data_IF_516976612041
#
_entry.id   IF_516976612041
#
_cell.length_a   1.000
_cell.length_b   1.000
_cell.length_c   1.000
_cell.angle_alpha   90.00
_cell.angle_beta   90.00
_cell.angle_gamma   90.00
#
_symmetry.space_group_name_H-M   'P 1'
#
loop_
_entity.id
_entity.type
_entity.pdbx_description
1 polymer ?
#
# COMPACT_ATOMS: atom_id res chain seq x y z
N UNK A 1 16.23 61.05 4.20
CA UNK A 1 17.00 60.68 3.14
C UNK A 1 17.73 59.73 4.28
N UNK A 2 18.24 58.53 4.15
CA UNK A 2 19.68 58.16 2.74
C UNK A 2 19.29 57.04 1.72
N UNK A 3 19.50 57.40 0.76
CA UNK A 3 19.57 56.59 -0.40
C UNK A 3 20.05 54.84 -0.41
N UNK A 4 19.82 53.88 -1.01
CA UNK A 4 20.34 52.53 -1.30
C UNK A 4 20.35 52.66 -2.38
N UNK A 5 21.49 52.46 -3.03
CA UNK A 5 21.72 52.40 -4.66
C UNK A 5 21.56 50.95 -4.79
N UNK A 6 21.42 50.65 -6.26
CA UNK A 6 20.80 49.49 -6.61
C UNK A 6 21.94 49.02 -7.79
N UNK A 7 22.76 47.84 -7.79
CA UNK A 7 23.51 47.74 -9.11
C UNK A 7 23.09 46.55 -9.72
N UNK A 8 22.93 46.15 -11.05
CA UNK A 8 22.52 45.10 -11.66
C UNK A 8 24.15 44.89 -12.64
N UNK A 9 24.39 43.40 -12.97
CA UNK A 9 25.02 42.58 -13.70
C UNK A 9 25.09 40.72 -14.02
N UNK A 10 24.06 40.56 -14.68
CA UNK A 10 24.13 40.23 -16.12
C UNK A 10 25.31 39.61 -16.43
N UNK A 11 25.54 38.19 -16.71
CA UNK A 11 25.75 37.62 -18.12
C UNK A 11 25.60 35.50 -18.26
N UNK A 12 25.26 35.01 -19.04
CA UNK A 12 24.74 34.90 -20.27
C UNK A 12 25.90 33.35 -20.51
N UNK A 13 25.01 32.95 -21.61
CA UNK A 13 25.76 31.77 -22.16
C UNK A 13 25.59 30.31 -21.49
N UNK A 14 25.01 29.52 -22.67
CA UNK A 14 24.07 29.07 -23.99
C UNK A 14 25.39 27.95 -24.25
N UNK A 15 24.76 27.18 -24.53
CA UNK A 15 25.11 25.86 -25.60
C UNK A 15 25.88 24.48 -25.45
N UNK A 16 24.97 23.68 -25.50
CA UNK A 16 25.18 22.35 -26.74
C UNK A 16 26.85 21.10 -26.70
N UNK A 17 25.92 19.81 -26.66
CA UNK A 17 26.24 18.93 -27.57
C UNK A 17 27.63 17.73 -27.10
N UNK A 18 27.79 16.74 -27.16
CA UNK A 18 28.00 15.84 -28.32
C UNK A 18 28.31 14.37 -27.35
N UNK A 19 27.64 12.76 -28.46
CA UNK A 19 27.91 11.83 -28.19
C UNK A 19 29.05 11.45 -28.12
N UNK A 20 29.72 10.02 -27.62
CA UNK A 20 29.80 9.31 -28.31
C UNK A 20 30.22 7.82 -27.93
N UNK A 21 29.30 6.54 -28.12
CA UNK A 21 29.64 5.11 -28.08
C UNK A 21 31.00 4.67 -28.22
N UNK A 22 31.20 3.50 -27.48
CA UNK A 22 31.92 2.09 -28.11
C UNK A 22 32.08 0.93 -26.87
N UNK A 23 31.70 0.27 -27.82
CA UNK A 23 31.82 -1.57 -27.30
C UNK A 23 33.36 -1.76 -27.50
N UNK A 24 33.24 -3.10 -27.00
CA UNK A 24 34.42 -4.70 -27.14
C UNK A 24 34.36 -5.22 -26.10
N UNK A 25 34.22 -6.47 -25.99
CA UNK A 25 34.46 -7.78 -26.19
C UNK A 25 36.06 -7.89 -25.32
N UNK A 26 35.97 -9.48 -24.95
CA UNK A 26 35.67 -10.77 -25.15
C UNK A 26 37.11 -11.48 -24.25
N UNK A 27 36.86 -13.12 -23.89
CA UNK A 27 37.96 -13.66 -24.19
C UNK A 27 36.84 -15.04 -22.92
N UNK A 28 37.47 -16.20 -24.07
CA UNK A 28 37.45 -17.58 -23.58
C UNK A 28 38.12 -18.25 -22.79
N UNK A 29 37.68 -19.32 -22.34
CA UNK A 29 39.05 -20.33 -21.63
C UNK A 29 37.98 -21.89 -20.97
N UNK A 30 38.15 -22.79 -21.98
CA UNK A 30 37.85 -24.51 -22.28
C UNK A 30 38.59 -25.10 -21.77
N UNK A 31 38.15 -26.34 -21.07
CA UNK A 31 38.75 -27.86 -21.19
C UNK A 31 38.11 -28.60 -19.88
N UNK A 32 36.94 -29.83 -20.15
CA UNK A 32 37.60 -30.87 -20.71
C UNK A 32 37.96 -31.88 -20.34
N UNK A 33 37.47 -33.30 -19.98
CA UNK A 33 37.96 -34.15 -19.43
C UNK A 33 37.86 -35.29 -18.42
N UNK A 34 36.56 -36.18 -18.41
CA UNK A 34 36.26 -37.10 -19.59
C UNK A 34 37.82 -38.77 -18.27
N UNK A 35 36.48 -39.74 -17.93
CA UNK A 35 37.45 -40.90 -17.94
C UNK A 35 35.92 -42.01 -17.18
N UNK A 36 35.64 -42.77 -18.53
CA UNK A 36 34.66 -43.79 -17.91
C UNK A 36 35.14 -45.25 -17.36
N UNK A 37 34.29 -45.78 -16.73
CA UNK A 37 34.01 -47.33 -16.53
C UNK A 37 33.26 -48.00 -16.28
N UNK A 38 32.56 -48.88 -17.39
CA UNK A 38 30.96 -49.85 -17.25
C UNK A 38 31.73 -50.83 -16.22
N UNK A 39 30.44 -51.18 -15.77
CA UNK A 39 29.48 -52.83 -15.92
C UNK A 39 28.74 -53.16 -14.69
N UNK A 40 27.48 -53.29 -15.35
CA UNK A 40 26.39 -54.48 -15.19
C UNK A 40 25.62 -54.05 -13.52
N UNK A 41 24.40 -53.91 -13.75
CA UNK A 41 23.53 -54.25 -12.48
C UNK A 41 22.14 -53.78 -12.41
N UNK A 42 21.01 -54.34 -13.32
CA UNK A 42 19.79 -54.31 -13.54
C UNK A 42 19.41 -54.01 -12.05
N UNK A 43 18.07 -53.32 -12.13
CA UNK A 43 17.15 -53.21 -11.01
C UNK A 43 15.98 -52.16 -11.43
N UNK A 44 14.82 -52.01 -11.24
CA UNK A 44 13.76 -51.51 -11.63
C UNK A 44 13.59 -49.91 -11.30
N UNK A 45 12.42 -48.94 -12.24
CA UNK A 45 12.57 -47.50 -12.02
C UNK A 45 11.26 -47.23 -11.18
N UNK A 46 11.28 -47.09 -10.34
CA UNK A 46 9.85 -46.35 -9.54
C UNK A 46 10.17 -46.03 -7.96
N UNK A 47 10.29 -44.74 -7.45
CA UNK A 47 10.13 -44.24 -6.44
C UNK A 47 11.17 -43.77 -5.54
N UNK A 48 11.43 -42.24 -5.58
CA UNK A 48 12.14 -41.97 -4.70
C UNK A 48 12.59 -40.24 -5.03
N UNK A 49 11.91 -39.64 -5.55
CA UNK A 49 12.25 -38.07 -5.97
C UNK A 49 11.03 -37.15 -4.99
N UNK A 50 9.54 -37.70 -4.62
CA UNK A 50 9.05 -36.82 -4.04
C UNK A 50 9.10 -36.10 -2.33
N UNK A 51 10.18 -36.57 -1.46
CA UNK A 51 10.50 -36.81 -0.31
C UNK A 51 10.89 -35.28 -0.09
N UNK A 52 12.23 -35.22 -1.13
CA UNK A 52 13.20 -33.93 -1.05
C UNK A 52 12.29 -32.54 -1.13
N UNK A 53 11.27 -32.47 -1.73
CA UNK A 53 10.74 -30.79 -2.21
C UNK A 53 9.91 -30.04 -0.48
N UNK A 54 9.22 -30.74 0.09
CA UNK A 54 8.91 -30.90 1.27
C UNK A 54 9.57 -29.93 2.20
N UNK A 55 10.64 -31.33 2.23
CA UNK A 55 11.84 -30.57 3.19
C UNK A 55 13.22 -29.68 2.83
N UNK A 56 12.97 -29.29 1.36
CA UNK A 56 13.83 -27.54 1.35
C UNK A 56 13.14 -27.25 1.07
N UNK A 57 11.46 -26.77 0.37
CA UNK A 57 10.57 -25.86 1.24
C UNK A 57 10.56 -25.14 2.51
N UNK A 58 10.72 -26.41 3.62
CA UNK A 58 11.03 -25.83 5.05
C UNK A 58 12.64 -25.30 5.60
N UNK A 59 13.31 -25.87 4.92
CA UNK A 59 14.94 -26.07 5.24
C UNK A 59 15.19 -24.33 4.75
N UNK A 60 14.82 -23.99 3.43
CA UNK A 60 14.13 -22.27 2.61
C UNK A 60 13.66 -21.00 4.05
N UNK A 61 13.05 -22.07 4.70
CA UNK A 61 11.98 -20.85 5.91
C UNK A 61 13.08 -21.09 7.28
N UNK A 62 14.10 -21.51 7.35
CA UNK A 62 15.28 -21.07 7.91
C UNK A 62 14.52 -20.90 9.52
N UNK A 63 14.68 -22.35 10.44
CA UNK A 63 14.73 -22.21 11.78
C UNK A 63 13.73 -21.25 12.37
N UNK A 64 12.89 -20.29 11.81
CA UNK A 64 11.66 -20.23 12.59
C UNK A 64 10.51 -21.09 12.58
N UNK A 65 10.34 -20.70 13.88
CA UNK A 65 8.97 -21.56 14.71
C UNK A 65 7.68 -20.93 14.27
N UNK A 66 6.68 -21.87 13.34
CA UNK A 66 5.35 -21.40 11.92
C UNK A 66 4.53 -21.25 13.25
N UNK A 67 4.67 -20.45 14.25
CA UNK A 67 3.63 -20.21 15.32
C UNK A 67 2.89 -19.51 14.25
N UNK A 68 0.86 -19.91 14.13
CA UNK A 68 -0.21 -19.33 13.19
C UNK A 68 -0.38 -17.64 13.67
N UNK A 69 0.40 -17.02 15.13
CA UNK A 69 0.79 -16.01 15.58
C UNK A 69 1.23 -15.10 13.87
N UNK A 70 2.21 -15.59 14.03
CA UNK A 70 3.11 -15.02 12.27
C UNK A 70 2.15 -14.86 11.53
N UNK A 71 1.38 -15.30 10.98
CA UNK A 71 0.50 -15.12 9.93
C UNK A 71 -0.42 -14.33 10.02
N UNK A 72 -1.24 -14.05 11.46
CA UNK A 72 -2.46 -13.45 11.75
C UNK A 72 -1.34 -11.87 12.25
N UNK A 73 -0.58 -11.57 12.66
CA UNK A 73 0.29 -10.42 12.80
C UNK A 73 1.19 -9.97 11.51
N UNK A 74 1.63 -10.42 10.41
CA UNK A 74 1.95 -10.79 9.03
C UNK A 74 1.06 -9.38 8.34
N UNK A 75 1.93 -8.22 8.32
CA UNK A 75 0.83 -7.82 6.71
C UNK A 75 0.82 -8.55 5.73
N UNK A 76 -0.58 -8.26 4.83
CA UNK A 76 -0.79 -8.92 3.40
C UNK A 76 -0.26 -9.60 2.58
N UNK A 77 0.81 -8.67 1.95
CA UNK A 77 1.78 -8.91 1.41
C UNK A 77 3.05 -9.99 2.34
N UNK A 78 3.02 -9.86 3.45
CA UNK A 78 4.25 -10.57 3.85
C UNK A 78 3.58 -12.33 4.04
N UNK A 79 2.60 -12.63 4.20
CA UNK A 79 1.62 -13.19 4.25
C UNK A 79 1.53 -13.78 3.02
N UNK A 80 1.50 -13.05 1.92
CA UNK A 80 1.18 -13.69 0.10
C UNK A 80 2.64 -14.18 0.21
N UNK A 81 3.87 -13.46 0.35
CA UNK A 81 5.04 -13.95 0.35
C UNK A 81 5.47 -15.35 1.23
N UNK A 82 5.06 -15.43 2.24
CA UNK A 82 4.77 -17.07 2.90
C UNK A 82 4.70 -17.77 2.55
N UNK A 83 3.46 -17.59 1.76
CA UNK A 83 2.86 -18.37 0.83
C UNK A 83 3.28 -18.96 -0.60
N UNK A 84 4.13 -18.23 -0.68
CA UNK A 84 4.64 -18.34 -2.49
C UNK A 84 3.81 -17.59 -3.37
N UNK A 85 2.86 -16.37 -2.83
CA UNK A 85 1.96 -15.83 -3.67
C UNK A 85 2.84 -14.39 -3.97
N UNK A 86 4.07 -14.24 -4.08
CA UNK A 86 4.20 -12.51 -3.80
C UNK A 86 3.26 -11.65 -4.82
N UNK A 87 3.12 -12.35 -6.40
CA UNK A 87 2.25 -11.00 -6.98
C UNK A 87 0.95 -11.19 -7.53
N UNK A 88 0.41 -11.40 -5.98
CA UNK A 88 -0.86 -11.82 -6.29
C UNK A 88 -1.71 -10.46 -6.32
N UNK A 89 -1.55 -9.84 -5.44
CA UNK A 89 -2.02 -8.31 -5.14
C UNK A 89 -1.87 -7.98 -6.66
N UNK A 90 -0.52 -7.75 -7.49
CA UNK A 90 -0.57 -7.29 -8.37
C UNK A 90 -1.22 -7.40 -9.48
N UNK A 91 -1.57 -9.22 -9.49
CA UNK A 91 -2.08 -9.79 -10.69
C UNK A 91 -3.47 -9.33 -10.56
N UNK A 92 -4.07 -9.13 -9.46
CA UNK A 92 -5.71 -8.39 -9.22
C UNK A 92 -5.72 -7.22 -9.88
N UNK A 93 -4.49 -6.57 -9.30
CA UNK A 93 -4.60 -4.70 -9.60
C UNK A 93 -4.38 -4.65 -11.04
N UNK A 94 -3.70 -5.83 -11.79
CA UNK A 94 -3.82 -5.78 -13.49
C UNK A 94 -4.96 -6.28 -14.22
N UNK A 95 -5.60 -7.22 -13.33
CA UNK A 95 -7.06 -7.41 -13.96
C UNK A 95 -8.35 -6.64 -13.99
N UNK A 96 -8.42 -6.17 -12.69
CA UNK A 96 -8.82 -5.03 -12.03
C UNK A 96 -8.92 -3.95 -13.28
N UNK A 97 -7.54 -3.43 -13.90
CA UNK A 97 -7.26 -2.39 -14.86
C UNK A 97 -7.61 -2.73 -15.85
N UNK A 98 -7.73 -3.71 -16.55
CA UNK A 98 -8.31 -4.25 -17.99
C UNK A 98 -9.64 -3.79 -17.94
N UNK A 99 -10.51 -4.09 -16.45
CA UNK A 99 -12.00 -3.66 -16.28
C UNK A 99 -12.16 -2.39 -16.23
N UNK A 100 -11.26 -1.32 -15.89
CA UNK A 100 -11.20 0.07 -15.53
C UNK A 100 -11.32 0.78 -17.46
N UNK A 101 -10.28 -0.09 -18.30
CA UNK A 101 -10.19 0.25 -19.33
C UNK A 101 -10.97 -0.86 -20.50
N UNK A 102 -12.52 -1.11 -19.48
CA UNK A 102 -13.70 -1.75 -20.58
C UNK A 102 -13.42 -2.63 -21.72
N UNK A 103 -11.82 -3.39 -21.28
CA UNK A 103 -11.62 -4.70 -22.11
C UNK A 103 -11.88 -5.77 -21.78
N UNK A 104 -12.63 -5.77 -19.81
CA UNK A 104 -13.32 -6.93 -19.34
C UNK A 104 -14.15 -6.41 -19.08
N UNK A 105 -15.27 -6.89 -18.06
CA UNK A 105 -16.76 -6.50 -17.75
C UNK A 105 -16.40 -7.01 -16.08
N UNK A 106 -17.15 -6.78 -15.75
CA UNK A 106 -17.19 -6.92 -13.75
C UNK A 106 -17.25 -8.45 -13.60
N UNK A 107 -18.26 -9.00 -14.25
CA UNK A 107 -18.18 -10.85 -14.25
C UNK A 107 -17.27 -11.26 -14.28
N UNK A 108 -16.41 -11.20 -15.55
CA UNK A 108 -15.28 -11.46 -15.96
C UNK A 108 -13.98 -11.41 -14.59
N UNK A 109 -14.06 -10.07 -14.25
CA UNK A 109 -13.09 -9.61 -12.80
C UNK A 109 -13.53 -10.78 -11.82
N UNK A 110 -14.95 -10.87 -11.51
CA UNK A 110 -15.48 -11.70 -10.02
C UNK A 110 -14.81 -13.28 -10.70
N UNK A 111 -15.13 -14.02 -12.10
CA UNK A 111 -14.91 -15.13 -12.64
C UNK A 111 -13.26 -15.33 -12.30
N UNK A 112 -12.37 -14.19 -12.87
CA UNK A 112 -11.26 -14.90 -12.47
C UNK A 112 -10.84 -15.05 -10.93
N UNK A 113 -11.78 -13.56 -10.12
CA UNK A 113 -10.77 -14.41 -8.37
C UNK A 113 -11.97 -15.19 -8.14
N UNK A 114 -12.76 -15.77 -8.56
CA UNK A 114 -13.56 -17.45 -8.43
C UNK A 114 -12.67 -18.32 -8.68
N UNK A 115 -12.02 -18.27 -9.88
CA UNK A 115 -11.43 -19.55 -10.45
C UNK A 115 -9.96 -19.52 -10.26
N UNK A 116 -9.40 -18.54 -11.11
CA UNK A 116 -7.99 -18.50 -10.63
C UNK A 116 -7.15 -18.69 -9.42
N UNK A 117 -7.73 -17.30 -8.99
CA UNK A 117 -7.36 -17.13 -7.34
C UNK A 117 -7.36 -18.16 -6.38
N UNK A 118 -9.20 -18.72 -6.60
CA UNK A 118 -9.80 -19.77 -5.64
C UNK A 118 -8.97 -20.74 -6.27
N UNK A 119 -8.19 -21.49 -7.17
CA UNK A 119 -7.44 -22.42 -7.38
C UNK A 119 -5.70 -22.44 -6.88
N UNK A 120 -5.51 -21.40 -7.07
CA UNK A 120 -3.88 -21.28 -5.95
C UNK A 120 -4.51 -21.50 -4.58
N UNK A 121 -5.14 -21.05 -4.08
CA UNK A 121 -5.62 -21.41 -2.78
C UNK A 121 -6.02 -22.97 -2.41
N UNK A 122 -6.70 -23.37 -2.78
CA UNK A 122 -6.76 -24.93 -3.42
C UNK A 122 -5.66 -25.78 -3.34
N UNK A 123 -4.73 -25.17 -4.33
CA UNK A 123 -3.87 -26.11 -4.73
C UNK A 123 -2.44 -26.13 -3.03
N UNK A 124 -2.70 -24.86 -2.49
CA UNK A 124 -1.97 -24.39 -1.13
C UNK A 124 -3.01 -25.15 -0.35
N UNK A 125 -3.96 -24.98 -0.02
CA UNK A 125 -4.71 -25.99 0.94
C UNK A 125 -4.34 -27.69 0.73
N UNK A 126 -4.42 -27.82 -0.39
CA UNK A 126 -4.41 -29.52 -0.59
C UNK A 126 -2.71 -30.12 -0.10
N UNK A 127 -1.79 -28.54 -0.74
CA UNK A 127 -0.27 -28.68 -0.51
C UNK A 127 -0.13 -28.65 1.25
N UNK A 128 -0.76 -28.52 1.78
CA UNK A 128 -0.58 -28.23 3.71
C UNK A 128 -1.78 -29.15 4.05
N UNK A 129 -2.60 -29.88 3.55
CA UNK A 129 -3.74 -30.32 3.98
C UNK A 129 -2.94 -31.68 5.56
N UNK A 130 -3.50 -31.47 6.97
CA UNK A 130 -2.77 -32.02 7.80
C UNK A 130 -2.73 -34.10 7.50
N UNK A 131 -4.09 -33.98 7.04
CA UNK A 131 -4.42 -35.53 6.56
C UNK A 131 -3.36 -36.05 5.53
N UNK A 132 -3.28 -35.12 4.04
CA UNK A 132 -1.80 -35.15 3.53
C UNK A 132 -0.61 -35.62 3.48
N UNK A 133 -0.30 -34.72 4.91
CA UNK A 133 0.94 -35.08 5.32
C UNK A 133 1.04 -36.20 6.41
N UNK A 134 0.12 -36.62 7.17
CA UNK A 134 0.00 -37.58 8.14
C UNK A 134 0.10 -39.08 7.10
N UNK A 135 -1.27 -39.03 5.86
CA UNK A 135 -1.00 -40.00 5.22
C UNK A 135 0.75 -40.59 4.50
N UNK A 136 1.40 -39.48 4.48
CA UNK A 136 2.43 -39.38 3.29
C UNK A 136 3.53 -40.00 4.31
N UNK A 137 3.27 -40.50 5.89
CA UNK A 137 4.28 -40.63 7.00
C UNK A 137 5.05 -39.62 7.35
N UNK A 138 4.23 -38.36 7.60
CA UNK A 138 4.53 -36.96 8.41
C UNK A 138 4.54 -37.40 9.60
N UNK A 139 6.08 -37.06 10.53
CA UNK A 139 6.14 -36.72 11.94
C UNK A 139 4.94 -36.00 12.30
N UNK A 140 4.89 -36.45 13.85
CA UNK A 140 3.97 -35.10 14.47
C UNK A 140 4.09 -33.77 14.80
N UNK A 141 5.34 -33.60 14.72
CA UNK A 141 5.48 -32.04 14.54
C UNK A 141 5.43 -31.57 13.17
N UNK A 142 5.68 -32.79 11.58
CA UNK A 142 5.30 -32.03 10.41
C UNK A 142 3.29 -31.75 10.54
N UNK A 143 3.06 -32.53 10.74
CA UNK A 143 1.34 -32.48 11.09
C UNK A 143 0.98 -31.05 11.64
N UNK A 144 1.69 -30.85 12.89
CA UNK A 144 1.50 -29.58 13.49
C UNK A 144 1.47 -28.28 12.61
N UNK A 145 3.05 -28.39 12.12
CA UNK A 145 3.12 -27.36 11.08
C UNK A 145 2.21 -26.87 9.86
N UNK A 146 2.16 -28.35 9.31
CA UNK A 146 0.64 -28.37 8.44
C UNK A 146 -0.54 -27.68 8.71
N UNK A 147 -0.76 -27.67 9.97
CA UNK A 147 -1.99 -27.57 10.78
C UNK A 147 -1.90 -25.82 10.76
N UNK A 148 -0.86 -25.38 10.83
CA UNK A 148 -0.52 -24.12 11.17
C UNK A 148 -0.58 -23.52 9.79
N UNK A 149 0.05 -23.82 8.63
CA UNK A 149 0.60 -23.29 7.24
C UNK A 149 -1.34 -23.18 6.54
N UNK A 150 -1.95 -24.18 6.91
CA UNK A 150 -3.14 -24.30 6.68
C UNK A 150 -4.13 -23.45 7.20
N UNK A 151 -3.88 -22.92 8.90
CA UNK A 151 -4.97 -22.02 9.30
C UNK A 151 -4.64 -20.94 8.08
N UNK A 152 -3.24 -20.50 7.73
CA UNK A 152 -2.62 -19.13 7.33
C UNK A 152 -3.08 -19.34 6.20
N UNK A 153 -3.35 -20.07 5.53
CA UNK A 153 -3.81 -20.36 3.74
C UNK A 153 -5.22 -19.90 4.14
N UNK A 154 -6.40 -20.45 5.34
CA UNK A 154 -7.81 -20.54 5.05
C UNK A 154 -7.95 -18.55 5.80
N UNK A 155 -6.59 -17.93 6.53
CA UNK A 155 -7.34 -16.62 7.18
C UNK A 155 -6.88 -15.72 6.05
N UNK A 156 -5.98 -16.07 5.02
CA UNK A 156 -5.29 -14.51 3.90
C UNK A 156 -6.58 -15.14 2.81
N UNK A 157 -7.21 -16.39 2.75
CA UNK A 157 -7.94 -16.42 1.77
C UNK A 157 -9.44 -15.94 2.26
N UNK A 158 -9.53 -15.77 3.44
CA UNK A 158 -10.92 -15.21 3.91
C UNK A 158 -10.78 -14.16 3.41
N UNK A 159 -9.40 -13.41 4.00
CA UNK A 159 -9.23 -11.79 3.73
C UNK A 159 -9.38 -11.20 2.28
N UNK A 160 -8.96 -11.94 1.38
CA UNK A 160 -9.18 -11.77 -0.13
C UNK A 160 -10.28 -11.46 -0.23
N UNK A 161 -10.60 -12.56 -0.07
CA UNK A 161 -12.23 -12.57 -0.50
C UNK A 161 -13.51 -11.83 0.28
N UNK A 162 -13.18 -11.41 1.87
CA UNK A 162 -14.12 -10.00 1.98
C UNK A 162 -13.22 -8.84 1.78
N UNK A 163 -12.03 -8.31 0.88
CA UNK A 163 -11.52 -7.34 0.56
C UNK A 163 -12.50 -7.54 -1.09
N UNK A 164 -12.73 -8.72 -1.94
CA UNK A 164 -13.08 -8.55 -2.97
C UNK A 164 -14.84 -8.26 -2.98
N UNK A 165 -15.01 -9.05 -2.32
CA UNK A 165 -16.52 -8.71 -2.40
C UNK A 165 -17.14 -7.59 -1.42
N UNK A 166 -16.40 -6.55 -0.79
CA UNK A 166 -16.65 -5.15 -0.24
C UNK A 166 -16.51 -4.10 -1.71
N UNK A 167 -15.34 -4.68 -2.06
CA UNK A 167 -14.81 -3.66 -3.23
C UNK A 167 -16.37 -4.19 -4.53
N UNK A 168 -16.37 -5.26 -4.99
CA UNK A 168 -17.42 -5.61 -6.29
C UNK A 168 -18.36 -5.63 -6.11
N UNK A 169 -19.17 -5.95 -4.72
CA UNK A 169 -20.55 -5.62 -4.05
C UNK A 169 -21.15 -4.02 -3.96
N UNK A 170 -19.97 -3.04 -3.62
CA UNK A 170 -20.66 -2.48 -3.18
C UNK A 170 -20.27 -1.18 -3.82
N UNK A 171 -20.12 -1.26 -5.36
CA UNK A 171 -20.29 -0.77 -6.50
C UNK A 171 -18.92 0.19 -6.40
N UNK A 172 -17.84 0.26 -5.69
CA UNK A 172 -16.89 1.03 -5.63
C UNK A 172 -15.66 0.29 -6.77
N UNK A 173 -16.45 0.81 -7.88
CA UNK A 173 -15.47 0.16 -9.22
C UNK A 173 -15.79 1.45 -9.95
N UNK A 174 -16.68 2.58 -9.50
CA UNK A 174 -17.06 3.72 -9.96
C UNK A 174 -15.44 4.61 -9.08
N UNK A 175 -15.23 4.39 -7.83
CA UNK A 175 -13.74 4.61 -7.47
C UNK A 175 -12.72 4.64 -8.20
N UNK A 176 -12.10 4.98 -9.28
CA UNK A 176 -10.95 4.55 -10.27
C UNK A 176 -9.51 4.31 -9.51
N UNK A 177 -9.81 4.56 -8.02
CA UNK A 177 -8.44 4.66 -7.42
C UNK A 177 -7.96 3.95 -6.79
N UNK A 178 -9.09 2.38 -6.67
CA UNK A 178 -8.33 0.70 -6.08
C UNK A 178 -7.95 -0.17 -6.63
N UNK A 179 -6.68 -0.34 -5.84
CA UNK A 179 -5.86 -0.94 -5.58
C UNK A 179 -5.69 -2.11 -4.53
N UNK A 180 -5.82 -3.72 -4.42
CA UNK A 180 -5.68 -4.68 -3.92
C UNK A 180 -4.33 -4.22 -3.05
N UNK A 181 -3.34 -4.51 -3.94
CA UNK A 181 -1.93 -3.67 -3.71
C UNK A 181 -2.07 -2.74 -3.05
N UNK A 182 -2.69 -1.36 -2.63
CA UNK A 182 -2.96 -0.80 -1.40
C UNK A 182 -3.30 -1.20 -0.11
N UNK A 183 -3.99 -2.42 0.21
CA UNK A 183 -3.98 -3.86 1.21
C UNK A 183 -2.70 -4.60 1.70
N UNK A 184 -1.77 -4.54 0.84
CA UNK A 184 -0.59 -5.20 0.97
C UNK A 184 0.26 -4.96 2.31
N UNK A 185 0.33 -3.30 2.71
CA UNK A 185 0.98 -3.24 4.21
C UNK A 185 0.23 -3.72 5.42
N UNK A 186 -0.51 -3.89 5.28
CA UNK A 186 -2.22 -4.15 6.33
C UNK A 186 -1.73 -5.33 6.86
N UNK A 187 -1.79 -5.40 8.53
CA UNK A 187 -2.33 -6.56 9.18
C UNK A 187 -2.96 -7.62 8.79
N UNK A 188 -2.82 -8.72 8.52
CA UNK A 188 -3.99 -9.58 8.52
C UNK A 188 -4.83 -9.85 9.04
N UNK A 189 -4.44 -9.86 10.48
CA UNK A 189 -5.74 -9.54 11.87
C UNK A 189 -6.80 -8.57 11.70
N UNK A 190 -5.95 -7.30 10.69
CA UNK A 190 -6.91 -6.00 11.09
C UNK A 190 -7.73 -6.21 9.82
N UNK A 191 -7.07 -6.97 8.96
CA UNK A 191 -8.09 -6.90 7.54
C UNK A 191 -9.41 -7.93 7.56
N UNK A 192 -8.71 -8.96 8.58
CA UNK A 192 -10.03 -10.37 9.02
C UNK A 192 -11.01 -10.23 9.79
N UNK A 193 -10.85 -8.99 10.37
CA UNK A 193 -12.03 -8.54 11.03
C UNK A 193 -12.84 -6.95 10.48
N UNK A 194 -13.98 -7.12 9.60
CA UNK A 194 -15.19 -6.29 9.30
C UNK A 194 -15.24 -5.31 10.19
N UNK A 195 -15.79 -5.78 11.20
CA UNK A 195 -15.85 -5.01 12.12
C UNK A 195 -14.94 -3.21 12.37
N UNK A 196 -13.83 -3.91 12.55
CA UNK A 196 -12.41 -3.46 13.07
C UNK A 196 -11.96 -2.35 11.73
N UNK A 197 -12.31 -3.19 10.88
CA UNK A 197 -11.94 -2.36 8.99
C UNK A 197 -13.15 -1.00 8.97
N UNK A 198 -14.42 -1.71 9.43
CA UNK A 198 -15.21 -0.52 9.28
C UNK A 198 -14.91 0.70 10.13
N UNK A 199 -14.64 -0.13 11.94
CA UNK A 199 -14.24 1.14 12.47
C UNK A 199 -13.21 1.94 12.03
N UNK A 200 -11.92 1.60 11.74
CA UNK A 200 -10.93 1.99 11.38
C UNK A 200 -11.58 3.44 9.89
N UNK A 201 -12.33 2.42 9.38
CA UNK A 201 -12.70 3.31 7.97
C UNK A 201 -13.48 4.59 8.66
N UNK A 202 -14.26 4.20 9.51
CA UNK A 202 -15.44 5.67 10.28
C UNK A 202 -14.34 6.28 10.87
N UNK A 203 -12.76 5.78 11.98
CA UNK A 203 -12.53 6.59 12.20
C UNK A 203 -12.03 7.66 11.50
N UNK A 204 -11.46 7.32 10.15
CA UNK A 204 -10.68 8.02 9.56
C UNK A 204 -11.46 9.05 8.62
N UNK A 205 -12.44 8.62 8.59
CA UNK A 205 -14.30 9.73 7.76
C UNK A 205 -14.40 10.57 8.96
N UNK A 206 -14.50 10.91 10.30
CA UNK A 206 -14.73 11.26 10.83
C UNK A 206 -13.58 12.35 11.25
N UNK A 207 -12.89 11.95 11.51
CA UNK A 207 -11.20 13.15 11.42
C UNK A 207 -11.26 13.66 10.19
N UNK A 208 -11.21 13.44 8.84
CA UNK A 208 -11.34 14.12 7.57
C UNK A 208 -12.25 15.05 7.73
N UNK A 209 -13.36 14.88 8.25
CA UNK A 209 -14.93 15.65 8.28
C UNK A 209 -14.15 16.71 9.08
N UNK A 210 -13.75 16.72 10.53
CA UNK A 210 -13.30 17.12 11.46
C UNK A 210 -12.30 18.76 10.54
N UNK A 211 -10.81 17.96 9.84
CA UNK A 211 -10.43 18.67 9.73
C UNK A 211 -10.95 19.62 8.40
N UNK A 212 -11.70 19.06 7.51
CA UNK A 212 -12.49 19.70 6.30
C UNK A 212 -13.27 20.72 7.68
N UNK A 213 -14.27 20.61 8.29
CA UNK A 213 -15.18 21.83 8.84
C UNK A 213 -14.03 22.79 9.62
N UNK A 214 -12.90 22.38 9.67
CA UNK A 214 -11.84 23.52 10.29
C UNK A 214 -11.64 24.59 9.31
N UNK A 215 -11.05 23.74 7.89
CA UNK A 215 -10.61 24.76 6.36
C UNK A 215 -11.94 25.47 6.14
N UNK A 216 -13.28 24.79 6.04
CA UNK A 216 -13.98 25.26 5.55
C UNK A 216 -15.09 26.63 5.83
N UNK A 217 -15.07 26.24 7.14
CA UNK A 217 -16.03 27.25 8.31
C UNK A 217 -14.99 27.57 9.19
N UNK A 218 -13.90 27.74 9.60
CA UNK A 218 -13.31 28.68 10.21
C UNK A 218 -12.01 29.34 9.30
N UNK A 219 -11.10 28.79 8.89
CA UNK A 219 -10.01 29.33 7.84
C UNK A 219 -10.32 30.02 6.69
N UNK A 220 -10.84 29.31 5.44
CA UNK A 220 -11.15 30.34 4.62
C UNK A 220 -12.11 31.21 4.58
N UNK A 221 -13.47 31.17 5.29
CA UNK A 221 -14.07 32.07 5.54
C UNK A 221 -13.77 33.87 6.29
N UNK A 222 -12.82 33.85 7.43
CA UNK A 222 -12.01 34.39 8.07
C UNK A 222 -11.17 35.18 6.78
N UNK A 223 -10.23 34.53 6.58
CA UNK A 223 -9.33 34.90 5.39
C UNK A 223 -9.41 35.58 4.29
N UNK A 224 -10.93 35.32 3.86
CA UNK A 224 -11.56 36.14 3.18
C UNK A 224 -11.98 37.53 3.41
N UNK A 225 -12.82 37.00 4.38
CA UNK A 225 -13.33 38.63 5.56
C UNK A 225 -12.15 39.69 5.76
N UNK A 226 -10.82 38.90 6.21
CA UNK A 226 -9.94 39.46 6.54
C UNK A 226 -9.20 40.36 5.11
N UNK A 227 -9.19 40.03 3.75
CA UNK A 227 -8.17 39.88 2.74
C UNK A 227 -9.63 41.28 2.30
N UNK A 228 -11.00 40.89 2.22
CA UNK A 228 -11.55 41.69 1.65
C UNK A 228 -12.08 43.48 2.99
N UNK A 229 -11.95 43.43 3.77
CA UNK A 229 -11.87 43.92 4.82
C UNK A 229 -10.41 45.00 4.57
N UNK A 230 -9.05 44.49 4.90
CA UNK A 230 -8.45 45.05 4.22
C UNK A 230 -8.06 45.99 3.37
N UNK A 231 -8.34 45.46 1.88
CA UNK A 231 -8.45 46.06 0.97
C UNK A 231 -9.39 47.23 0.80
N UNK A 232 -10.65 47.46 2.04
CA UNK A 232 -11.49 48.37 1.92
C UNK A 232 -10.68 49.85 3.06
N UNK A 233 -10.29 49.00 3.75
CA UNK A 233 -9.66 49.60 4.78
C UNK A 233 -8.46 50.49 3.95
N UNK A 234 -7.27 49.86 3.01
CA UNK A 234 -6.40 50.54 2.36
C UNK A 234 -7.10 51.47 1.77
N UNK A 235 -8.26 51.58 1.20
CA UNK A 235 -9.21 52.13 0.12
C UNK A 235 -9.62 53.60 1.01
N UNK A 236 -10.33 53.19 1.89
CA UNK A 236 -11.05 54.54 2.82
C UNK A 236 -9.24 55.53 3.44
N UNK A 237 -8.87 54.72 3.79
CA UNK A 237 -7.26 55.66 3.81
C UNK A 237 -6.90 56.29 2.82
N UNK A 238 -6.48 56.04 1.37
CA UNK A 238 -6.26 56.42 0.51
C UNK A 238 -7.16 57.87 0.23
N UNK A 239 -8.89 57.69 0.35
CA UNK A 239 -9.79 58.66 0.07
C UNK A 239 -10.35 59.69 1.29
N UNK A 240 -9.31 59.42 2.27
CA UNK A 240 -9.02 60.13 3.13
C UNK A 240 -10.29 60.13 4.28
N UNK A 241 -10.81 59.15 4.28
CA UNK A 241 -12.20 58.41 4.97
C UNK A 241 -11.52 57.82 6.76
N UNK A 242 -11.14 58.96 7.30
CA UNK A 242 -10.23 58.43 8.65
C UNK A 242 -11.36 57.52 9.50
N UNK A 243 -12.89 57.85 9.11
CA UNK A 243 -13.53 56.90 10.54
C UNK A 243 -13.79 55.35 9.71
N UNK A 244 -14.17 55.47 8.37
CA UNK A 244 -14.32 54.06 7.67
C UNK A 244 -12.99 53.03 7.90
N UNK A 245 -11.97 54.12 7.47
CA UNK A 245 -10.47 53.06 7.81
C UNK A 245 -10.42 52.54 9.36
N UNK A 246 -10.56 53.35 9.97
CA UNK A 246 -10.48 52.94 11.28
C UNK A 246 -11.23 52.10 11.87
N UNK A 247 -12.58 51.79 11.16
CA UNK A 247 -13.59 50.46 11.73
C UNK A 247 -12.89 49.49 10.99
N UNK A 248 -13.04 49.24 9.39
CA UNK A 248 -12.40 48.68 8.50
C UNK A 248 -11.51 47.79 8.97
N UNK A 249 -10.49 48.60 9.51
CA UNK A 249 -8.75 48.06 10.03
C UNK A 249 -8.85 46.78 11.17
N UNK A 250 -10.54 47.53 11.79
CA UNK A 250 -10.55 46.54 13.66
C UNK A 250 -11.21 45.55 13.32
N UNK A 251 -11.97 45.40 11.93
CA UNK A 251 -13.21 44.67 11.67
C UNK A 251 -11.71 43.31 11.09
N UNK A 252 -10.79 44.07 9.98
CA UNK A 252 -9.98 43.05 9.62
C UNK A 252 -9.22 42.07 10.53
N UNK A 253 -8.65 43.09 11.55
CA UNK A 253 -8.11 42.17 12.51
C UNK A 253 -8.71 41.34 13.29
N UNK A 254 -9.93 41.29 13.43
CA UNK A 254 -10.97 40.54 14.55
C UNK A 254 -11.15 39.33 13.48
N UNK A 255 -11.13 39.30 11.92
CA UNK A 255 -11.06 38.47 11.53
C UNK A 255 -9.64 37.30 11.02
N UNK A 256 -8.41 38.53 11.34
CA UNK A 256 -7.26 38.18 10.98
C UNK A 256 -7.17 36.78 12.21
N UNK A 257 -7.65 37.33 13.70
CA UNK A 257 -7.26 36.56 14.67
C UNK A 257 -8.46 35.43 14.72
N UNK A 258 -9.26 35.01 14.32
CA UNK A 258 -10.01 34.32 13.74
C UNK A 258 -9.52 33.19 12.69
N UNK A 259 -8.87 33.83 11.88
CA UNK A 259 -8.10 33.39 10.50
C UNK A 259 -7.08 32.40 11.49
N UNK A 260 -6.07 32.84 12.50
CA UNK A 260 -5.04 32.38 13.18
C UNK A 260 -5.08 31.18 14.12
N UNK A 261 -6.61 31.44 14.80
CA UNK A 261 -7.21 30.50 15.98
C UNK A 261 -7.52 29.07 14.90
N UNK A 262 -8.08 29.54 13.59
CA UNK A 262 -8.29 28.23 12.79
C UNK A 262 -7.43 27.40 12.93
N UNK A 263 -6.41 28.51 12.14
CA UNK A 263 -5.21 27.56 11.67
C UNK A 263 -4.38 27.27 12.71
N UNK A 264 -4.78 27.42 14.17
CA UNK A 264 -3.85 26.70 15.25
C UNK A 264 -4.29 25.06 15.69
N UNK A 265 -6.43 25.40 15.39
CA UNK A 265 -6.73 24.21 15.77
C UNK A 265 -6.38 23.23 14.80
N UNK A 266 -6.53 23.62 13.89
CA UNK A 266 -5.61 22.98 12.62
C UNK A 266 -4.54 21.90 12.56
N UNK A 267 -3.47 22.79 13.12
CA UNK A 267 -2.10 22.28 13.53
C UNK A 267 -2.31 21.38 14.46
N UNK A 268 -2.96 21.46 15.80
CA UNK A 268 -3.10 20.71 16.82
C UNK A 268 -4.07 19.27 16.94
N UNK A 269 -4.89 19.97 15.61
CA UNK A 269 -5.68 18.38 14.92
C UNK A 269 -4.84 17.44 14.11
N UNK A 270 -4.12 17.99 13.19
CA UNK A 270 -2.86 17.07 12.37
C UNK A 270 -2.12 16.79 13.59
N UNK A 271 -1.23 17.40 14.29
CA UNK A 271 -0.21 16.67 15.15
C UNK A 271 -1.25 15.61 16.38
N UNK A 272 -2.18 15.96 16.53
CA UNK A 272 -2.87 14.65 17.38
C UNK A 272 -3.20 13.57 16.49
N UNK A 273 -3.55 13.95 15.39
CA UNK A 273 -3.67 12.21 14.23
C UNK A 273 -2.37 11.61 14.21
N UNK A 274 -1.16 12.64 13.72
CA UNK A 274 0.18 12.11 13.66
C UNK A 274 0.72 11.30 14.86
N UNK A 275 0.10 11.64 15.95
CA UNK A 275 0.36 10.94 17.67
C UNK A 275 -0.23 9.91 17.24
N UNK A 276 -1.80 9.54 16.77
CA UNK A 276 -2.48 8.46 16.97
C UNK A 276 -2.21 7.32 16.08
N UNK A 277 -1.41 8.29 14.88
CA UNK A 277 -1.14 7.20 13.81
C UNK A 277 0.43 6.76 13.97
N UNK A 278 0.93 7.32 14.79
CA UNK A 278 2.60 6.96 14.97
C UNK A 278 2.67 6.16 16.18
N UNK A 279 1.60 5.88 17.00
CA UNK A 279 1.38 5.38 18.05
C UNK A 279 1.66 3.55 18.00
N UNK A 280 2.45 3.30 17.40
CA UNK A 280 2.91 1.84 17.18
C UNK A 280 4.40 1.66 17.60
#
# INVERSE_FOLDING_TARGET
>A
MPNANISYGKENGVSRSSETTMNLEKEKGASQGSGNLEHVGNIVPGGALVGYNIALDFLSLGSRRFDSCILSDATLGDALKLLNLPNLLENLDNDLEIVKRKEKNKAEHEKYFNQEVNDKFKKLSRKYHPDQIQKKGGSSEDVTRATEMQQGVNLVWKVLKMLHSNFINNNFLSNQDFKYSTCSKVEVSILSNEERLRSINNKVLIELCWLSRIKHEEIIPNLNEFLKLGQSSIQNFLSNDGSNFAQERRQALIYFKKYLSGYSKLVDALSSLQKRMSGR
#
